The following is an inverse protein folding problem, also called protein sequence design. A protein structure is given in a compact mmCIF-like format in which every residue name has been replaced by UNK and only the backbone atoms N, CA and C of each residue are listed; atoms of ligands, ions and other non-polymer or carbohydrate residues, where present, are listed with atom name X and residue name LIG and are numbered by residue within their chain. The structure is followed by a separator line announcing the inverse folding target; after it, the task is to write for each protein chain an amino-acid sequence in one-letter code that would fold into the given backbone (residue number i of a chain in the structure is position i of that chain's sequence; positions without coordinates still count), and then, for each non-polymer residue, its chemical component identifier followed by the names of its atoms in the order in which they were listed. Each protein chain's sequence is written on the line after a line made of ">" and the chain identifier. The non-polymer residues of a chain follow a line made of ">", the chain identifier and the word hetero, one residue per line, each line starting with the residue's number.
data_IF_559171496857
#
_entry.id   IF_559171496857
#
_cell.length_a   1.000
_cell.length_b   1.000
_cell.length_c   1.000
_cell.angle_alpha   90.00
_cell.angle_beta   90.00
_cell.angle_gamma   90.00
#
_symmetry.space_group_name_H-M   'P 1'
#
loop_
_entity.id
_entity.type
_entity.pdbx_description
1 polymer ?
#
# COMPACT_ATOMS: atom_id res chain seq x y z
N UNK A 1 -6.31 65.80 9.17
CA UNK A 1 -6.89 65.54 10.28
C UNK A 1 -6.48 63.53 10.39
N UNK A 2 -5.50 63.24 10.11
CA UNK A 2 -5.59 61.73 9.66
C UNK A 2 -5.11 61.27 10.61
N UNK A 3 -5.12 60.48 11.69
CA UNK A 3 -4.71 59.58 12.98
C UNK A 3 -4.60 58.25 12.32
N UNK A 4 -3.04 58.23 12.70
CA UNK A 4 -2.66 57.03 12.36
C UNK A 4 -2.76 56.20 13.42
N UNK A 5 -3.32 54.92 13.39
CA UNK A 5 -3.17 54.22 14.44
C UNK A 5 -2.39 53.29 14.06
N UNK A 6 -1.27 53.52 15.40
CA UNK A 6 0.30 52.50 15.21
C UNK A 6 -1.01 51.23 16.41
N UNK A 7 -0.27 50.12 15.35
CA UNK A 7 -0.94 48.55 16.03
C UNK A 7 0.70 48.22 17.12
N UNK A 8 0.55 48.55 18.04
CA UNK A 8 1.41 47.52 18.82
C UNK A 8 1.59 46.11 18.48
N UNK A 9 2.65 45.65 17.91
CA UNK A 9 2.67 44.36 17.46
C UNK A 9 2.67 43.43 18.66
N UNK A 10 1.42 43.11 18.75
CA UNK A 10 1.44 41.99 20.09
C UNK A 10 2.33 40.51 19.54
N UNK A 11 3.10 39.99 19.76
CA UNK A 11 3.50 38.98 19.55
C UNK A 11 2.98 37.85 19.23
N UNK A 12 3.17 37.29 18.20
CA UNK A 12 2.18 36.41 17.57
C UNK A 12 2.53 34.99 18.52
N UNK A 13 1.24 34.85 19.43
CA UNK A 13 0.57 33.88 21.10
C UNK A 13 1.44 32.33 20.37
N UNK A 14 1.22 32.22 19.60
CA UNK A 14 1.98 30.73 18.85
C UNK A 14 3.20 30.75 18.86
N UNK A 15 4.38 31.48 19.44
CA UNK A 15 5.83 31.52 19.66
C UNK A 15 5.95 30.66 20.94
N UNK A 16 4.90 30.55 21.74
CA UNK A 16 5.15 29.99 22.99
C UNK A 16 4.54 28.92 22.96
N UNK A 17 3.91 28.44 21.48
CA UNK A 17 3.04 26.71 21.51
C UNK A 17 3.96 26.07 22.02
N UNK A 18 5.28 25.98 22.60
CA UNK A 18 6.24 24.71 22.73
C UNK A 18 5.36 23.92 23.81
N UNK A 19 5.47 22.65 23.61
CA UNK A 19 5.29 21.78 24.32
C UNK A 19 6.56 21.62 25.52
N UNK A 20 6.34 21.36 26.61
CA UNK A 20 7.26 21.21 27.47
C UNK A 20 7.89 19.81 26.91
N UNK A 21 9.65 19.80 26.92
CA UNK A 21 10.14 18.55 26.42
C UNK A 21 9.61 17.64 27.28
N UNK A 22 8.84 16.46 26.31
CA UNK A 22 8.52 15.07 26.87
C UNK A 22 10.13 14.03 27.69
N UNK A 23 9.73 13.97 29.02
CA UNK A 23 10.81 13.52 29.90
C UNK A 23 11.60 12.63 28.90
N UNK A 24 10.48 11.37 28.67
CA UNK A 24 10.75 10.14 27.70
C UNK A 24 11.32 10.52 26.13
N UNK A 25 11.46 11.47 25.56
CA UNK A 25 11.95 12.06 24.07
C UNK A 25 11.39 11.65 23.68
N UNK A 26 11.45 12.27 22.22
CA UNK A 26 10.39 12.17 20.89
C UNK A 26 9.97 9.98 20.88
N UNK A 27 8.88 9.79 19.93
CA UNK A 27 8.30 8.46 20.04
C UNK A 27 9.67 7.53 19.25
N UNK A 28 10.02 6.95 19.39
CA UNK A 28 10.66 6.10 18.54
C UNK A 28 10.19 5.40 17.58
N UNK A 29 10.55 6.01 16.20
CA UNK A 29 10.26 5.41 15.25
C UNK A 29 10.12 4.15 14.44
N UNK A 30 9.05 3.51 14.65
CA UNK A 30 9.53 1.87 14.34
C UNK A 30 9.33 1.39 13.16
N UNK A 31 8.86 2.06 12.33
CA UNK A 31 9.04 1.81 10.78
C UNK A 31 9.34 2.89 10.07
N UNK A 32 10.69 3.13 9.19
CA UNK A 32 10.83 4.03 8.20
C UNK A 32 9.37 4.43 7.65
N UNK A 33 9.04 5.94 7.24
CA UNK A 33 8.09 6.62 7.06
C UNK A 33 8.34 6.78 4.81
N UNK A 34 7.88 5.42 4.74
CA UNK A 34 8.66 5.40 2.78
C UNK A 34 7.90 6.52 2.46
N UNK A 35 7.86 6.86 1.18
CA UNK A 35 7.03 8.45 0.67
C UNK A 35 5.81 8.23 0.71
N UNK A 36 4.84 9.49 0.34
CA UNK A 36 3.45 9.56 0.33
C UNK A 36 2.67 8.53 -0.31
N UNK A 37 3.55 7.94 -1.60
CA UNK A 37 2.99 6.71 -2.63
C UNK A 37 3.85 6.00 -2.38
N UNK A 38 3.47 4.74 -3.01
CA UNK A 38 4.61 3.75 -3.00
C UNK A 38 5.22 3.68 -4.37
N UNK A 39 6.42 3.85 -4.40
CA UNK A 39 7.51 4.11 -5.46
C UNK A 39 8.34 2.22 -6.15
N UNK A 40 7.28 1.32 -6.42
CA UNK A 40 7.61 -0.01 -6.51
C UNK A 40 6.34 -0.34 -7.92
N UNK A 41 7.34 -1.32 -8.67
CA UNK A 41 6.76 -2.10 -9.32
C UNK A 41 6.07 -3.75 -9.05
N UNK A 42 5.60 -4.30 -9.49
CA UNK A 42 5.11 -5.93 -8.92
C UNK A 42 4.98 -6.34 -9.67
N UNK A 43 5.24 -7.79 -9.88
CA UNK A 43 4.73 -8.84 -11.30
C UNK A 43 3.83 -9.89 -10.16
N UNK A 44 2.75 -10.10 -10.42
CA UNK A 44 1.75 -11.61 -9.64
C UNK A 44 2.05 -12.40 -10.62
N UNK A 45 3.14 -13.81 -10.22
CA UNK A 45 2.54 -14.96 -10.96
C UNK A 45 1.16 -15.27 -10.09
N UNK A 46 0.29 -15.96 -11.32
CA UNK A 46 -0.69 -17.43 -10.98
C UNK A 46 -0.75 -18.22 -12.06
N UNK A 47 -0.50 -19.42 -12.05
CA UNK A 47 -0.35 -20.46 -12.82
C UNK A 47 0.66 -20.05 -13.54
N UNK A 48 -0.04 -19.62 -15.36
CA UNK A 48 0.73 -19.62 -16.69
C UNK A 48 0.51 -18.06 -16.77
N UNK A 49 -0.52 -17.15 -15.93
CA UNK A 49 -0.48 -15.90 -16.26
C UNK A 49 0.56 -14.49 -15.17
N UNK A 50 0.68 -13.84 -15.94
CA UNK A 50 1.72 -12.68 -14.84
C UNK A 50 1.20 -11.36 -15.40
N UNK A 51 1.01 -11.23 -14.47
CA UNK A 51 0.43 -9.51 -14.17
C UNK A 51 1.24 -8.12 -13.92
N UNK A 52 1.36 -7.31 -14.34
CA UNK A 52 2.67 -6.35 -13.53
C UNK A 52 2.03 -5.05 -13.76
N UNK A 53 2.63 -4.04 -12.48
CA UNK A 53 1.71 -2.72 -12.67
C UNK A 53 2.77 -2.40 -11.74
N UNK A 54 2.59 -0.52 -11.09
CA UNK A 54 3.40 0.03 -10.61
C UNK A 54 2.37 0.57 -9.33
N UNK A 55 2.57 0.68 -8.56
CA UNK A 55 2.10 1.50 -7.39
C UNK A 55 1.12 2.39 -7.76
N UNK A 56 -0.03 2.76 -7.43
CA UNK A 56 -0.97 4.06 -7.63
C UNK A 56 -0.77 5.29 -7.56
N UNK A 57 -0.21 6.21 -8.34
CA UNK A 57 0.20 7.45 -8.16
C UNK A 57 -0.95 8.30 -8.41
N UNK A 58 -1.90 8.56 -8.89
CA UNK A 58 -3.09 9.14 -9.19
C UNK A 58 -3.38 9.89 -8.20
N UNK A 59 -4.36 10.61 -8.33
CA UNK A 59 -4.92 11.59 -7.20
C UNK A 59 -6.11 11.07 -6.81
N UNK A 60 -7.19 10.30 -7.38
CA UNK A 60 -7.96 9.46 -7.20
C UNK A 60 -7.42 7.74 -6.26
N UNK A 61 -8.04 7.32 -5.83
CA UNK A 61 -7.46 5.71 -5.01
C UNK A 61 -7.47 4.89 -6.31
N UNK A 62 -6.96 3.82 -6.39
CA UNK A 62 -7.50 2.73 -7.50
C UNK A 62 -8.48 1.91 -6.83
N UNK A 63 -9.04 1.69 -8.07
CA UNK A 63 -10.65 0.47 -7.93
C UNK A 63 -10.31 -0.48 -7.39
N UNK A 64 -10.11 -0.98 -6.20
CA UNK A 64 -9.97 -2.57 -5.63
C UNK A 64 -10.85 -2.85 -5.52
N UNK A 65 -10.77 -4.40 -5.68
CA UNK A 65 -11.96 -5.36 -5.33
C UNK A 65 -12.66 -5.57 -4.53
N UNK A 66 -13.69 -5.96 -3.65
CA UNK A 66 -14.23 -5.47 -2.32
C UNK A 66 -14.10 -6.30 -1.96
N UNK A 67 -13.77 -7.71 -1.84
CA UNK A 67 -12.93 -8.51 -1.18
C UNK A 67 -11.29 -7.95 -0.30
N UNK A 68 -11.00 -7.49 -1.38
CA UNK A 68 -9.75 -6.69 -0.97
C UNK A 68 -9.78 -5.51 0.23
N UNK A 69 -10.83 -4.47 -0.94
CA UNK A 69 -11.08 -3.44 -0.09
C UNK A 69 -11.12 -3.60 1.54
N UNK A 70 -12.50 -4.65 2.07
CA UNK A 70 -12.78 -5.30 2.98
C UNK A 70 -11.78 -5.77 3.65
N UNK A 71 -11.05 -6.40 3.45
CA UNK A 71 -9.40 -7.21 4.52
C UNK A 71 -8.80 -5.63 4.67
N UNK A 72 -8.63 -4.68 3.84
CA UNK A 72 -7.73 -3.65 4.13
C UNK A 72 -8.20 -2.63 4.72
N UNK A 73 -9.99 -2.48 4.79
CA UNK A 73 -10.38 -1.53 5.90
C UNK A 73 -10.57 -1.95 7.34
N UNK A 74 -10.44 -3.77 7.03
CA UNK A 74 -10.72 -4.30 8.39
C UNK A 74 -8.68 -4.19 9.43
N UNK A 75 -7.77 -3.78 8.14
CA UNK A 75 -6.49 -3.68 9.13
C UNK A 75 -6.47 -2.99 10.57
N UNK A 76 -5.72 -3.49 11.71
CA UNK A 76 -5.49 -2.57 12.64
C UNK A 76 -4.63 -1.52 12.39
N UNK A 77 -4.75 -0.26 12.72
CA UNK A 77 -4.06 0.74 12.65
C UNK A 77 -2.10 0.71 12.71
N UNK A 78 -2.29 -0.70 13.70
CA UNK A 78 -0.74 -0.67 13.70
C UNK A 78 -0.25 -1.33 12.43
N UNK A 79 -1.04 -1.76 11.68
CA UNK A 79 -0.69 -2.37 10.75
C UNK A 79 -1.10 -1.92 9.03
N UNK A 80 -1.90 -0.44 8.91
CA UNK A 80 -1.95 0.36 7.98
C UNK A 80 -0.74 1.37 7.54
N UNK A 81 -0.24 1.11 6.55
CA UNK A 81 0.52 2.09 6.09
C UNK A 81 0.00 3.44 5.84
N UNK A 82 0.69 4.83 5.10
CA UNK A 82 -0.01 5.99 5.02
C UNK A 82 -0.89 5.66 3.55
N UNK A 83 -0.34 4.62 2.61
CA UNK A 83 -1.06 5.10 0.86
C UNK A 83 -1.37 3.47 1.37
N UNK A 84 -1.99 2.79 2.31
CA UNK A 84 -3.05 1.47 2.28
C UNK A 84 -3.67 1.75 1.09
N UNK A 85 -3.82 0.84 0.34
CA UNK A 85 -4.79 0.18 -1.23
C UNK A 85 -4.08 0.47 -2.53
N UNK A 86 -2.91 1.29 -2.15
CA UNK A 86 -2.31 1.78 -3.50
C UNK A 86 -0.97 1.44 -3.66
N UNK A 87 -0.78 0.35 -2.61
CA UNK A 87 0.30 -0.35 -3.61
C UNK A 87 0.47 -1.55 -4.71
N UNK A 88 1.29 -1.92 -5.39
CA UNK A 88 1.02 -2.56 -6.26
C UNK A 88 1.00 -4.17 -6.73
N UNK A 89 0.58 -4.65 -5.53
CA UNK A 89 0.00 -5.99 -4.36
C UNK A 89 -1.12 -5.55 -4.66
N UNK A 90 -1.97 -4.94 -3.94
CA UNK A 90 -3.63 -4.86 -3.72
C UNK A 90 -4.10 -4.57 -5.09
N UNK A 91 -3.42 -3.76 -5.87
CA UNK A 91 -4.05 -3.53 -7.63
C UNK A 91 -3.92 -4.87 -8.39
N UNK A 92 -3.20 -5.97 -8.47
CA UNK A 92 -2.78 -7.08 -9.13
C UNK A 92 -3.65 -8.37 -8.43
N UNK A 93 -3.65 -7.90 -7.20
CA UNK A 93 -4.76 -9.13 -6.52
C UNK A 93 -6.14 -8.77 -7.39
N UNK A 94 -6.60 -7.43 -7.30
CA UNK A 94 -7.82 -7.06 -7.43
C UNK A 94 -8.08 -7.20 -9.06
N UNK A 95 -7.28 -7.27 -9.28
CA UNK A 95 -7.10 -6.98 -10.82
C UNK A 95 -7.53 -8.87 -11.57
N UNK A 96 -6.65 -9.51 -10.95
CA UNK A 96 -7.09 -10.90 -10.80
C UNK A 96 -7.95 -11.45 -10.51
N UNK A 97 -8.83 -10.94 -9.00
CA UNK A 97 -10.38 -11.70 -8.84
C UNK A 97 -11.09 -11.34 -9.66
N UNK A 98 -10.77 -9.87 -10.24
CA UNK A 98 -12.03 -9.29 -11.01
C UNK A 98 -12.09 -10.24 -12.20
N UNK A 99 -10.74 -10.49 -13.05
CA UNK A 99 -10.84 -11.41 -14.29
C UNK A 99 -11.50 -13.12 -14.05
N UNK A 100 -11.17 -13.18 -12.81
CA UNK A 100 -11.54 -14.41 -12.29
C UNK A 100 -13.28 -14.47 -11.93
N UNK A 101 -13.78 -13.45 -11.47
CA UNK A 101 -15.34 -13.24 -11.53
C UNK A 101 -16.18 -12.91 -12.73
N UNK A 102 -15.55 -12.30 -13.50
CA UNK A 102 -15.58 -12.20 -15.24
C UNK A 102 -15.86 -13.37 -15.93
N UNK A 103 -14.89 -14.28 -15.90
CA UNK A 103 -15.22 -15.72 -16.17
C UNK A 103 -15.84 -16.80 -15.59
N UNK A 104 -16.96 -16.46 -14.37
CA UNK A 104 -17.78 -17.16 -14.00
C UNK A 104 -19.11 -17.35 -14.45
N UNK A 105 -19.57 -17.99 -15.01
CA UNK A 105 -21.13 -19.01 -15.53
C UNK A 105 -22.20 -18.23 -14.94
N UNK A 106 -22.98 -17.53 -15.59
CA UNK A 106 -24.23 -17.13 -15.46
C UNK A 106 -24.98 -17.23 -13.89
N UNK A 107 -25.42 -18.48 -13.55
CA UNK A 107 -25.68 -18.94 -12.24
C UNK A 107 -24.79 -18.25 -11.35
N UNK A 108 -23.46 -18.12 -11.56
CA UNK A 108 -22.12 -17.95 -9.95
C UNK A 108 -22.05 -17.04 -9.95
N UNK A 109 -22.03 -15.87 -11.17
CA UNK A 109 -21.90 -14.39 -11.54
C UNK A 109 -23.36 -13.78 -10.92
N UNK A 110 -24.47 -14.43 -10.03
CA UNK A 110 -25.36 -14.02 -9.40
C UNK A 110 -24.92 -13.34 -7.96
N UNK A 111 -23.79 -14.29 -7.84
CA UNK A 111 -23.61 -13.99 -6.23
C UNK A 111 -22.04 -13.64 -5.80
N UNK A 112 -21.70 -12.63 -5.14
CA UNK A 112 -20.54 -11.94 -5.38
C UNK A 112 -19.41 -13.17 -4.91
N UNK A 113 -18.39 -13.14 -5.31
CA UNK A 113 -17.36 -14.25 -4.85
C UNK A 113 -16.81 -13.91 -3.88
N UNK A 114 -16.76 -15.13 -2.71
CA UNK A 114 -16.34 -15.45 -1.00
C UNK A 114 -14.93 -15.68 -1.11
N UNK A 115 -14.45 -15.05 0.08
CA UNK A 115 -12.84 -15.41 0.65
C UNK A 115 -12.32 -16.79 0.05
N UNK A 116 -12.98 -17.98 0.35
CA UNK A 116 -12.77 -18.74 -0.05
C UNK A 116 -12.31 -19.45 -1.45
N UNK A 117 -13.37 -18.27 -2.13
CA UNK A 117 -13.24 -18.78 -3.76
C UNK A 117 -12.22 -17.65 -4.67
N UNK A 118 -11.81 -17.07 -3.36
CA UNK A 118 -10.68 -15.61 -3.70
C UNK A 118 -9.16 -16.29 -3.12
N UNK A 119 -9.08 -17.20 -2.11
CA UNK A 119 -8.15 -18.09 -2.28
C UNK A 119 -7.88 -18.75 -3.10
N UNK A 120 -8.69 -19.85 -3.47
CA UNK A 120 -9.02 -20.92 -4.61
C UNK A 120 -8.44 -20.25 -5.49
N UNK A 121 -8.49 -19.37 -6.16
CA UNK A 121 -8.47 -18.44 -7.43
C UNK A 121 -6.63 -18.23 -7.46
N UNK A 122 -5.70 -17.61 -6.02
CA UNK A 122 -4.76 -17.15 -5.95
C UNK A 122 -3.82 -18.46 -5.42
N UNK A 123 -4.43 -19.50 -5.40
CA UNK A 123 -3.87 -20.79 -5.47
C UNK A 123 -2.00 -21.17 -6.25
N UNK A 124 -1.13 -21.26 -5.35
CA UNK A 124 0.05 -20.69 -6.09
C UNK A 124 0.48 -19.83 -6.29
N UNK A 125 0.05 -18.46 -5.91
CA UNK A 125 0.57 -17.65 -6.36
C UNK A 125 1.86 -16.96 -5.97
N UNK A 126 2.77 -16.12 -6.64
CA UNK A 126 3.57 -15.82 -6.30
C UNK A 126 3.62 -14.15 -6.32
N UNK A 127 4.75 -13.38 -5.68
CA UNK A 127 4.53 -12.11 -6.13
C UNK A 127 5.57 -11.56 -5.99
N UNK A 128 6.20 -10.26 -6.83
CA UNK A 128 7.57 -9.93 -6.66
C UNK A 128 7.47 -8.63 -6.77
N UNK A 129 8.05 -7.94 -6.18
CA UNK A 129 7.83 -5.95 -6.15
C UNK A 129 9.91 -5.71 -6.18
N UNK A 130 9.75 -4.74 -6.94
CA UNK A 130 10.94 -4.32 -7.15
C UNK A 130 11.09 -2.61 -6.77
N UNK A 131 12.28 -1.68 -5.94
CA UNK A 131 12.02 -0.62 -5.99
C UNK A 131 11.92 0.48 -7.65
N UNK A 132 11.23 1.31 -7.63
CA UNK A 132 11.45 2.16 -8.83
C UNK A 132 12.00 3.57 -7.80
N UNK A 133 13.41 3.50 -8.23
CA UNK A 133 14.12 4.93 -7.95
C UNK A 133 14.51 6.07 -9.08
N UNK A 134 15.29 7.14 -8.84
CA UNK A 134 15.62 8.16 -9.48
C UNK A 134 16.83 7.31 -10.12
N UNK A 135 17.28 7.67 -11.79
CA UNK A 135 18.76 6.80 -12.22
C UNK A 135 19.54 7.30 -11.32
N UNK A 136 20.65 6.29 -10.95
CA UNK A 136 22.25 6.52 -10.18
C UNK A 136 21.53 5.71 -9.05
N UNK A 137 20.98 5.76 -8.68
CA UNK A 137 20.25 5.45 -6.85
C UNK A 137 20.41 3.76 -6.70
N UNK A 138 21.74 3.25 -6.14
CA UNK A 138 21.60 1.74 -5.92
C UNK A 138 20.32 1.04 -5.74
N UNK A 139 19.66 1.73 -5.04
CA UNK A 139 18.47 1.03 -4.64
C UNK A 139 17.15 0.86 -5.44
N UNK A 140 17.59 1.11 -6.39
CA UNK A 140 16.79 1.04 -7.92
C UNK A 140 16.60 -0.59 -8.21
N UNK A 141 15.72 -1.16 -8.06
CA UNK A 141 15.53 -2.42 -8.98
C UNK A 141 15.91 -3.30 -7.79
N UNK A 142 16.04 -3.01 -6.95
CA UNK A 142 16.51 -3.82 -5.56
C UNK A 142 14.85 -4.66 -5.15
N UNK A 143 14.90 -5.73 -4.24
CA UNK A 143 13.62 -6.25 -4.16
C UNK A 143 13.08 -5.22 -3.08
N UNK A 144 11.69 -5.00 -3.09
CA UNK A 144 10.77 -4.73 -2.21
C UNK A 144 10.28 -5.68 -1.64
N UNK A 145 10.63 -6.17 0.38
CA UNK A 145 9.36 -6.94 0.93
C UNK A 145 7.96 -5.69 0.86
N UNK A 146 7.09 -6.57 0.76
CA UNK A 146 5.70 -6.46 1.26
C UNK A 146 5.49 -5.10 2.13
N UNK A 147 4.89 -4.01 1.97
CA UNK A 147 4.63 -3.41 3.16
C UNK A 147 3.48 -3.73 4.11
N UNK A 148 3.40 -2.64 5.23
CA UNK A 148 3.18 -3.31 6.82
C UNK A 148 1.38 -3.81 6.22
N UNK A 149 1.07 -3.00 4.96
CA UNK A 149 -0.24 -2.94 5.53
C UNK A 149 -0.55 -4.19 4.24
N UNK A 150 0.55 -4.57 3.01
CA UNK A 150 0.46 -5.72 2.09
C UNK A 150 0.85 -7.27 2.71
N UNK A 151 1.52 -7.27 3.76
CA UNK A 151 2.34 -8.94 4.26
C UNK A 151 0.92 -8.77 4.95
N UNK A 152 0.13 -8.49 5.47
CA UNK A 152 -0.77 -9.70 5.93
C UNK A 152 -2.10 -9.79 5.06
N UNK A 153 -2.16 -8.54 4.10
CA UNK A 153 -2.90 -9.26 2.69
C UNK A 153 -2.32 -10.40 1.74
N UNK A 154 -1.38 -10.31 1.38
CA UNK A 154 -0.47 -11.38 0.79
C UNK A 154 -0.79 -12.65 1.71
N UNK A 155 -0.66 -12.43 2.97
CA UNK A 155 -0.72 -14.15 3.71
C UNK A 155 -2.00 -14.63 4.27
N UNK A 156 -3.36 -13.34 4.25
CA UNK A 156 -4.88 -14.06 4.41
C UNK A 156 -5.29 -14.87 2.55
N UNK A 157 -4.60 -14.26 1.59
CA UNK A 157 -5.30 -14.80 0.14
C UNK A 157 -4.25 -16.28 -0.34
N UNK A 158 -3.13 -16.25 0.89
CA UNK A 158 -2.17 -17.51 0.59
C UNK A 158 -1.02 -16.75 -0.46
N UNK A 159 -0.60 -15.30 -0.90
CA UNK A 159 0.14 -15.28 -1.78
C UNK A 159 1.73 -15.24 -1.37
N UNK A 160 2.81 -15.82 -2.02
CA UNK A 160 3.89 -15.90 -1.56
C UNK A 160 4.59 -14.81 -1.98
N UNK A 161 5.24 -13.83 -1.38
CA UNK A 161 6.23 -12.88 -1.79
C UNK A 161 7.44 -13.40 -2.05
N UNK A 162 8.08 -12.79 -3.38
CA UNK A 162 9.26 -14.00 -3.50
C UNK A 162 10.28 -12.87 -3.79
N UNK A 163 11.51 -13.16 -3.28
CA UNK A 163 12.88 -12.26 -3.91
C UNK A 163 13.61 -12.99 -4.95
N UNK A 164 13.79 -12.50 -5.77
CA UNK A 164 14.18 -13.07 -7.16
C UNK A 164 15.48 -13.31 -7.07
N UNK A 165 16.73 -12.33 -6.21
CA UNK A 165 17.64 -12.36 -5.80
C UNK A 165 17.73 -13.25 -5.09
N UNK A 166 17.21 -14.04 -4.44
CA UNK A 166 17.44 -15.11 -3.40
C UNK A 166 17.18 -16.24 -3.62
N UNK A 167 16.84 -16.35 -4.80
CA UNK A 167 16.91 -17.62 -5.33
C UNK A 167 17.46 -18.33 -6.61
N UNK A 168 18.79 -17.26 -6.93
CA UNK A 168 19.56 -17.51 -7.90
C UNK A 168 21.07 -17.54 -6.84
N UNK A 169 20.95 -17.60 -5.30
CA UNK A 169 22.32 -18.00 -4.58
C UNK A 169 22.08 -19.41 -4.29
#
# INVERSE_FOLDING_TARGET
>A
MTSRFLVTGAADPRVDWRTPRHPDGPPRLRHRRDGILPAVAAALSVRDEVLKCTGAKGDRPPVLHPIVQEFLDALPATQRERFTGRCAEPVLISRHLAAVEAQRGKRAARRPLTQGEARKALRGAKLTARRIREDGDPAHGTYAPPCRSCAPLLAHFGVRAVDPSAEEA
#
